data_IF_123598463244
#
_entry.id   IF_123598463244
#
_cell.length_a   1.000
_cell.length_b   1.000
_cell.length_c   1.000
_cell.angle_alpha   90.00
_cell.angle_beta   90.00
_cell.angle_gamma   90.00
#
_symmetry.space_group_name_H-M   'P 1'
#
loop_
_entity.id
_entity.type
_entity.pdbx_description
1 polymer ?
#
# COMPACT_ATOMS: atom_id res chain seq x y z
N UNK A 1 -5.45 47.87 6.17
CA UNK A 1 -4.55 46.66 5.60
C UNK A 1 -3.89 45.94 6.85
N UNK A 2 -2.80 46.70 7.09
CA UNK A 2 -2.02 45.76 8.06
C UNK A 2 -2.91 44.69 9.13
N UNK A 3 -4.03 45.65 9.84
CA UNK A 3 -4.62 45.38 10.98
C UNK A 3 -5.62 43.97 10.47
N UNK A 4 -6.28 44.43 9.11
CA UNK A 4 -7.04 42.99 8.70
C UNK A 4 -5.53 41.56 8.69
N UNK A 5 -4.55 42.00 8.17
CA UNK A 5 -3.61 40.88 7.61
C UNK A 5 -2.94 40.19 9.21
N UNK A 6 -2.50 41.40 9.77
CA UNK A 6 -2.45 40.62 11.58
C UNK A 6 -3.52 39.32 12.21
N UNK A 7 -4.73 40.31 11.82
CA UNK A 7 -6.00 39.53 12.74
C UNK A 7 -6.27 38.18 11.68
N UNK A 8 -5.87 37.88 10.26
CA UNK A 8 -5.94 36.76 9.80
C UNK A 8 -4.97 35.66 9.95
N UNK A 9 -3.67 36.08 9.94
CA UNK A 9 -2.39 35.40 10.63
C UNK A 9 -2.94 34.91 12.18
N UNK A 10 -3.20 36.21 13.12
CA UNK A 10 -3.19 35.49 14.45
C UNK A 10 -4.84 33.79 14.11
N UNK A 11 -5.47 34.18 13.94
CA UNK A 11 -6.49 33.03 14.00
C UNK A 11 -5.86 31.91 13.03
N UNK A 12 -5.62 32.19 11.72
CA UNK A 12 -4.44 30.69 11.17
C UNK A 12 -3.79 30.09 11.93
N UNK A 13 -3.29 30.94 12.81
CA UNK A 13 -2.03 30.42 13.71
C UNK A 13 -2.88 29.43 14.92
N UNK A 14 -3.60 29.88 15.52
CA UNK A 14 -4.49 29.59 16.45
C UNK A 14 -5.16 28.14 16.39
N UNK A 15 -6.09 28.36 14.51
CA UNK A 15 -6.60 27.21 14.31
C UNK A 15 -5.53 25.77 14.04
N UNK A 16 -4.28 25.83 13.38
CA UNK A 16 -3.29 25.07 13.21
C UNK A 16 -2.51 24.57 15.03
N UNK A 17 -2.63 25.29 15.27
CA UNK A 17 -2.16 24.41 16.95
C UNK A 17 -3.10 23.46 17.58
N UNK A 18 -4.53 24.08 17.34
CA UNK A 18 -5.56 23.18 17.55
C UNK A 18 -5.99 22.14 17.42
N UNK A 19 -5.40 22.70 15.71
CA UNK A 19 -5.42 21.13 14.89
C UNK A 19 -4.32 20.14 15.14
N UNK A 20 -3.48 20.62 15.51
CA UNK A 20 -2.25 19.89 15.43
C UNK A 20 -2.41 19.31 17.25
N UNK A 21 -2.81 20.00 18.37
CA UNK A 21 -3.02 18.98 19.64
C UNK A 21 -4.12 18.20 19.32
N UNK A 22 -5.52 18.20 18.64
CA UNK A 22 -6.24 16.89 19.02
C UNK A 22 -5.97 15.97 18.37
N UNK A 23 -5.41 16.02 17.11
CA UNK A 23 -4.07 14.76 16.41
C UNK A 23 -3.55 14.09 17.72
N UNK A 24 -2.51 14.71 18.11
CA UNK A 24 -1.74 13.82 19.28
C UNK A 24 -2.85 13.31 20.49
N UNK A 25 -3.25 14.14 20.90
CA UNK A 25 -3.76 13.54 21.63
C UNK A 25 -5.30 12.31 21.41
N UNK A 26 -5.74 12.35 19.80
CA UNK A 26 -6.24 10.89 19.47
C UNK A 26 -5.49 10.05 19.64
N UNK A 27 -4.59 10.17 19.07
CA UNK A 27 -3.30 9.64 18.89
C UNK A 27 -3.10 8.33 20.61
N UNK A 28 -2.58 9.80 21.56
CA UNK A 28 -2.34 9.41 22.91
C UNK A 28 -3.51 8.20 22.89
N UNK A 29 -4.34 8.91 23.42
CA UNK A 29 -5.73 7.96 24.02
C UNK A 29 -5.57 6.81 22.96
N UNK A 30 -5.99 6.26 21.94
CA UNK A 30 -5.92 5.28 21.18
C UNK A 30 -4.63 4.32 21.64
N UNK A 31 -3.06 4.97 21.54
CA UNK A 31 -2.43 3.83 22.23
C UNK A 31 -2.97 3.42 23.58
N UNK A 32 -2.69 4.28 24.82
CA UNK A 32 -3.52 4.06 26.26
C UNK A 32 -4.69 2.88 25.61
N UNK A 33 -5.69 2.92 24.83
CA UNK A 33 -6.72 1.70 25.04
C UNK A 33 -6.09 0.39 24.58
N UNK A 34 -4.73 0.68 23.39
CA UNK A 34 -4.30 -0.19 23.00
C UNK A 34 -3.40 -1.20 23.96
N UNK A 35 -2.41 -0.29 24.79
CA UNK A 35 -1.87 -0.62 25.52
C UNK A 35 -2.64 -1.59 26.52
N UNK A 36 -3.87 -0.89 27.50
CA UNK A 36 -4.89 -1.47 28.32
C UNK A 36 -5.29 -3.08 27.38
N UNK A 37 -5.31 -2.96 26.31
CA UNK A 37 -6.13 -3.56 25.92
C UNK A 37 -5.25 -5.29 25.63
N UNK A 38 -3.87 -4.76 25.15
CA UNK A 38 -2.72 -5.44 25.44
C UNK A 38 -2.09 -6.61 26.35
N UNK A 39 -2.78 -5.73 27.82
CA UNK A 39 -2.64 -6.60 28.98
C UNK A 39 -3.60 -7.39 29.20
N UNK A 40 -5.06 -7.41 28.81
CA UNK A 40 -5.49 -8.50 28.98
C UNK A 40 -5.43 -9.36 28.26
N UNK A 41 -4.99 -9.28 26.38
CA UNK A 41 -4.86 -10.07 25.81
C UNK A 41 -4.09 -9.91 24.43
N UNK A 42 -3.84 -10.96 23.55
CA UNK A 42 -3.18 -10.73 22.32
C UNK A 42 -3.80 -9.63 21.52
N UNK A 43 -3.50 -8.78 21.31
CA UNK A 43 -4.20 -7.23 20.48
C UNK A 43 -4.86 -8.32 19.16
N UNK A 44 -6.15 -7.52 18.60
CA UNK A 44 -6.82 -8.03 17.82
C UNK A 44 -7.32 -6.89 16.60
N UNK A 45 -7.37 -7.22 15.17
CA UNK A 45 -7.73 -5.82 14.44
C UNK A 45 -9.45 -5.87 15.06
N UNK A 46 -10.21 -6.62 15.86
CA UNK A 46 -11.57 -6.20 16.70
C UNK A 46 -10.90 -5.29 17.91
N UNK A 47 -9.76 -5.60 18.62
CA UNK A 47 -9.52 -4.72 20.11
C UNK A 47 -9.05 -3.36 19.24
N UNK A 48 -8.47 -3.34 18.54
CA UNK A 48 -8.01 -1.75 17.43
C UNK A 48 -9.56 -1.53 16.68
N UNK A 49 -10.61 -1.86 16.04
CA UNK A 49 -11.47 -1.28 16.13
C UNK A 49 -12.60 -0.81 17.08
N UNK A 50 -12.65 -1.58 18.36
CA UNK A 50 -12.86 -0.96 20.00
C UNK A 50 -12.47 -0.27 19.98
N UNK A 51 -11.14 0.12 20.22
CA UNK A 51 -10.57 1.44 20.61
C UNK A 51 -11.06 2.65 19.93
N UNK A 52 -11.46 2.14 18.87
CA UNK A 52 -11.16 2.90 17.80
C UNK A 52 -12.73 3.87 17.67
N UNK A 53 -13.68 2.70 18.13
CA UNK A 53 -14.98 3.07 18.23
C UNK A 53 -15.48 4.15 19.95
N UNK A 54 -14.83 3.95 20.81
CA UNK A 54 -14.82 4.76 21.68
C UNK A 54 -13.99 5.96 21.72
N UNK A 55 -12.99 6.22 21.07
CA UNK A 55 -11.89 7.27 20.96
C UNK A 55 -12.70 8.26 20.24
N UNK A 56 -13.14 7.77 18.56
CA UNK A 56 -13.40 8.28 17.91
C UNK A 56 -14.46 9.83 18.17
N UNK A 57 -15.66 9.49 18.81
CA UNK A 57 -16.41 10.27 19.19
C UNK A 57 -16.29 11.28 20.22
N UNK A 58 -15.09 11.25 21.20
CA UNK A 58 -14.55 11.73 21.95
C UNK A 58 -13.84 13.22 21.51
N UNK A 59 -13.71 13.02 19.98
CA UNK A 59 -12.81 14.11 19.08
C UNK A 59 -13.57 14.51 18.41
N UNK A 60 -14.80 13.95 18.12
CA UNK A 60 -16.21 14.52 16.85
C UNK A 60 -16.09 15.99 17.09
N UNK A 61 -17.00 16.76 18.12
CA UNK A 61 -16.67 18.26 17.97
C UNK A 61 -15.15 19.17 17.66
N UNK A 62 -14.24 18.14 18.03
CA UNK A 62 -12.71 18.89 17.36
C UNK A 62 -12.67 19.27 15.88
N UNK A 63 -12.99 17.95 15.87
CA UNK A 63 -12.42 17.44 14.19
C UNK A 63 -13.58 18.54 13.44
N UNK A 64 -14.70 18.40 13.87
CA UNK A 64 -16.52 19.51 13.61
C UNK A 64 -15.53 20.98 13.24
N UNK A 65 -15.06 21.61 14.38
CA UNK A 65 -14.85 22.82 14.65
C UNK A 65 -13.57 23.48 13.74
N UNK A 66 -12.72 22.53 12.99
CA UNK A 66 -11.83 22.84 11.54
C UNK A 66 -12.32 22.92 10.49
N UNK A 67 -13.82 22.62 10.42
CA UNK A 67 -14.26 22.89 8.98
C UNK A 67 -15.45 24.04 9.33
N UNK A 68 -14.42 25.06 8.05
CA UNK A 68 -15.63 26.35 7.96
C UNK A 68 -16.60 26.49 6.48
N UNK A 69 -17.49 25.84 6.69
CA UNK A 69 -18.30 25.41 6.01
C UNK A 69 -19.47 26.11 5.99
N UNK A 70 -20.30 27.13 5.54
CA UNK A 70 -21.88 27.37 5.57
C UNK A 70 -22.63 26.59 5.35
N UNK A 71 -22.98 25.32 3.88
CA UNK A 71 -23.41 24.42 3.71
C UNK A 71 -23.52 23.28 4.61
N UNK A 72 -24.67 22.64 5.42
CA UNK A 72 -24.93 21.73 6.63
C UNK A 72 -24.70 20.16 5.57
N UNK A 73 -24.94 20.41 4.40
CA UNK A 73 -24.42 19.04 3.74
C UNK A 73 -23.43 18.84 3.76
N UNK A 74 -22.44 19.80 2.79
CA UNK A 74 -21.15 19.87 2.77
C UNK A 74 -20.54 20.06 3.50
N UNK A 75 -20.82 20.95 4.72
CA UNK A 75 -19.93 20.61 6.56
C UNK A 75 -19.99 19.22 6.35
N UNK A 76 -21.29 18.22 7.03
CA UNK A 76 -21.33 17.20 7.36
C UNK A 76 -20.23 15.89 6.35
N UNK A 77 -20.32 16.51 4.81
CA UNK A 77 -19.79 15.64 4.08
C UNK A 77 -17.94 15.52 4.36
N UNK A 78 -17.48 17.38 4.51
CA UNK A 78 -16.13 17.49 5.06
C UNK A 78 -15.65 16.79 5.87
N UNK A 79 -16.90 16.66 7.30
CA UNK A 79 -16.89 15.80 8.31
C UNK A 79 -16.31 14.81 8.39
N UNK A 80 -17.07 14.03 7.43
CA UNK A 80 -16.17 12.66 7.23
C UNK A 80 -15.00 12.08 6.55
N UNK A 81 -14.77 13.23 5.76
CA UNK A 81 -13.49 13.19 5.17
C UNK A 81 -12.64 13.25 6.16
N UNK A 82 -12.64 14.16 6.91
CA UNK A 82 -11.69 14.57 8.33
C UNK A 82 -11.49 13.42 9.06
N UNK A 83 -12.74 12.98 9.23
CA UNK A 83 -12.54 11.60 10.04
C UNK A 83 -11.77 10.63 9.39
N UNK A 84 -12.12 9.84 7.88
CA UNK A 84 -11.37 8.98 7.33
C UNK A 84 -9.72 9.63 7.42
N UNK A 85 -9.72 10.80 7.00
CA UNK A 85 -8.31 10.99 6.46
C UNK A 85 -7.81 11.01 8.10
N UNK A 86 -7.93 11.29 8.99
CA UNK A 86 -7.34 10.96 10.34
C UNK A 86 -7.40 9.35 10.86
N UNK A 87 -8.66 8.53 10.45
CA UNK A 87 -7.92 6.80 10.62
C UNK A 87 -7.03 6.42 9.69
N UNK A 88 -7.07 6.93 8.63
CA UNK A 88 -5.66 6.23 7.58
C UNK A 88 -4.44 6.92 8.06
N UNK A 89 -4.35 8.26 8.59
CA UNK A 89 -3.08 8.82 9.00
C UNK A 89 -2.36 7.85 9.96
N UNK A 90 -3.17 8.19 11.39
CA UNK A 90 -3.27 7.44 12.31
C UNK A 90 -2.44 5.91 12.41
N UNK A 91 -2.93 5.22 12.01
CA UNK A 91 -2.25 3.67 11.55
C UNK A 91 -1.12 3.82 11.35
N UNK A 92 -0.28 4.12 10.58
CA UNK A 92 1.05 4.53 10.37
C UNK A 92 1.65 5.65 11.65
N UNK A 93 0.91 6.14 11.65
CA UNK A 93 1.67 7.07 12.93
C UNK A 93 1.69 6.10 14.51
N UNK A 94 0.75 5.48 14.68
CA UNK A 94 0.63 4.69 15.95
C UNK A 94 1.96 3.56 15.88
N UNK A 95 2.36 2.98 14.78
CA UNK A 95 3.08 2.51 14.39
C UNK A 95 4.54 2.92 15.20
N UNK A 96 5.00 4.20 15.22
CA UNK A 96 5.82 5.00 15.98
C UNK A 96 5.84 5.64 17.07
N UNK A 97 4.37 6.30 17.33
CA UNK A 97 4.04 6.36 18.53
C UNK A 97 3.55 5.41 19.52
N UNK A 98 3.44 3.96 19.21
CA UNK A 98 2.81 3.53 20.07
C UNK A 98 3.47 1.76 20.03
N UNK A 99 4.29 1.85 21.17
CA UNK A 99 4.95 0.72 21.51
C UNK A 99 3.61 -0.72 20.92
N UNK A 100 3.03 -0.89 22.26
CA UNK A 100 1.77 -2.26 22.07
C UNK A 100 1.18 -2.07 20.63
N UNK A 101 0.96 -1.54 19.91
CA UNK A 101 0.53 -1.61 18.49
C UNK A 101 1.53 -1.96 17.16
N UNK A 102 2.89 -1.40 17.31
CA UNK A 102 3.84 -1.91 16.75
C UNK A 102 4.18 -2.86 17.25
N UNK A 103 4.49 -3.42 18.01
CA UNK A 103 4.58 -5.11 18.73
C UNK A 103 3.84 -6.28 18.40
N UNK A 104 2.24 -5.58 18.52
CA UNK A 104 1.17 -6.32 17.76
C UNK A 104 1.57 -6.35 16.23
N UNK A 105 1.54 -5.44 15.18
CA UNK A 105 2.04 -5.67 13.92
C UNK A 105 3.08 -6.24 13.44
N UNK A 106 4.10 -6.31 14.28
CA UNK A 106 5.37 -6.96 13.75
C UNK A 106 5.63 -8.20 14.19
N UNK A 107 4.53 -9.11 15.81
CA UNK A 107 4.46 -9.95 15.62
C UNK A 107 4.07 -10.49 14.65
N UNK A 108 2.66 -9.97 14.03
CA UNK A 108 1.64 -11.09 13.38
C UNK A 108 2.66 -11.16 11.78
N UNK A 109 3.12 -9.76 11.41
CA UNK A 109 4.10 -10.40 10.31
C UNK A 109 5.13 -11.48 10.28
N UNK A 110 6.43 -11.73 11.26
CA UNK A 110 6.80 -12.65 11.87
C UNK A 110 6.16 -14.01 11.61
N UNK A 111 4.58 -13.56 12.97
CA UNK A 111 4.39 -15.30 12.48
C UNK A 111 3.16 -15.84 11.16
N UNK A 112 2.43 -14.81 10.36
CA UNK A 112 2.45 -14.88 9.44
C UNK A 112 3.54 -15.87 8.29
N UNK A 113 4.86 -15.02 8.43
CA UNK A 113 5.80 -15.64 7.29
C UNK A 113 5.95 -16.62 7.98
N UNK A 114 6.20 -16.97 9.46
CA UNK A 114 6.79 -18.47 9.63
C UNK A 114 5.77 -19.64 9.79
N UNK A 115 4.26 -19.28 9.22
CA UNK A 115 3.19 -20.41 9.19
C UNK A 115 3.35 -20.76 7.63
N UNK A 116 4.12 -19.53 6.78
CA UNK A 116 4.00 -19.82 5.12
C UNK A 116 5.34 -20.61 5.17
N UNK A 117 6.59 -20.65 6.17
CA UNK A 117 7.37 -21.59 6.09
C UNK A 117 7.20 -22.55 6.32
N UNK A 118 6.50 -22.99 7.48
CA UNK A 118 5.92 -23.93 7.96
C UNK A 118 5.12 -24.89 6.41
N UNK A 119 4.13 -24.72 6.24
CA UNK A 119 3.42 -24.54 4.87
C UNK A 119 4.00 -25.18 3.62
N UNK A 120 4.86 -24.78 3.58
CA UNK A 120 6.12 -24.66 2.33
C UNK A 120 6.76 -25.72 1.84
N UNK A 121 6.89 -26.51 0.60
CA UNK A 121 6.98 -27.67 0.42
C UNK A 121 7.90 -27.66 -0.56
N UNK A 122 9.00 -28.63 -0.69
CA UNK A 122 10.11 -28.54 -1.59
C UNK A 122 9.84 -29.15 -3.01
N UNK A 123 8.46 -30.16 -2.61
CA UNK A 123 8.24 -30.56 -4.47
C UNK A 123 7.52 -29.06 -4.95
N UNK A 124 6.87 -28.31 -4.65
CA UNK A 124 6.30 -26.92 -5.15
C UNK A 124 7.62 -26.40 -5.70
N UNK A 125 8.68 -26.31 -5.44
CA UNK A 125 10.07 -25.28 -5.72
C UNK A 125 10.75 -26.73 -7.33
N UNK A 126 10.17 -28.11 -7.21
CA UNK A 126 10.84 -28.97 -8.42
C UNK A 126 9.94 -28.44 -9.57
N UNK A 127 8.79 -28.00 -9.74
CA UNK A 127 7.58 -27.85 -10.62
C UNK A 127 8.07 -26.64 -10.91
N UNK A 128 8.33 -25.47 -10.16
CA UNK A 128 9.19 -24.37 -10.81
C UNK A 128 10.38 -24.58 -11.70
N UNK A 129 11.13 -25.12 -10.43
CA UNK A 129 12.40 -25.56 -11.41
C UNK A 129 12.22 -25.98 -13.02
N UNK A 130 11.33 -27.15 -12.95
CA UNK A 130 11.09 -27.16 -14.27
C UNK A 130 10.70 -26.10 -14.99
N UNK A 131 9.54 -25.91 -14.81
CA UNK A 131 9.13 -24.15 -15.62
C UNK A 131 10.29 -23.22 -15.47
N UNK A 132 11.32 -23.19 -15.12
CA UNK A 132 12.05 -21.87 -15.69
C UNK A 132 13.23 -22.61 -16.41
N UNK A 133 13.16 -24.36 -16.36
CA UNK A 133 14.27 -24.83 -17.43
C UNK A 133 13.34 -24.69 -18.88
N UNK A 134 12.27 -24.82 -18.71
CA UNK A 134 11.35 -25.44 -19.93
C UNK A 134 10.99 -23.63 -20.93
N UNK A 135 10.52 -22.88 -20.00
CA UNK A 135 10.50 -21.48 -20.04
C UNK A 135 10.92 -20.34 -19.39
N UNK A 136 12.03 -20.27 -19.55
CA UNK A 136 12.50 -18.97 -18.66
C UNK A 136 11.93 -17.48 -19.27
N UNK A 137 10.70 -17.08 -18.41
CA UNK A 137 10.07 -16.46 -18.39
C UNK A 137 10.05 -15.21 -17.00
N UNK A 138 9.31 -13.99 -16.94
CA UNK A 138 9.39 -13.41 -15.99
C UNK A 138 8.76 -13.74 -14.82
N UNK A 139 7.25 -14.31 -15.29
CA UNK A 139 6.15 -15.17 -14.56
C UNK A 139 7.06 -16.26 -13.71
N UNK A 140 8.15 -17.16 -14.42
CA UNK A 140 8.60 -18.54 -14.10
C UNK A 140 9.57 -18.39 -13.29
N UNK A 141 10.17 -17.65 -13.20
CA UNK A 141 11.55 -17.15 -12.17
C UNK A 141 10.82 -15.84 -10.87
N UNK A 142 9.30 -15.34 -11.24
CA UNK A 142 8.49 -14.82 -9.78
C UNK A 142 7.72 -15.69 -9.00
N UNK A 143 7.64 -16.74 -9.17
CA UNK A 143 6.58 -17.89 -9.24
C UNK A 143 7.76 -18.93 -8.50
N UNK A 144 9.05 -19.07 -9.22
CA UNK A 144 9.92 -19.77 -7.94
C UNK A 144 10.75 -19.01 -6.95
N UNK A 145 10.77 -17.43 -7.12
CA UNK A 145 10.83 -17.03 -5.59
C UNK A 145 10.21 -17.02 -4.66
N UNK A 146 8.75 -16.81 -4.94
CA UNK A 146 7.78 -16.93 -3.82
C UNK A 146 8.04 -18.19 -3.33
N UNK A 147 8.20 -19.51 -3.31
CA UNK A 147 8.29 -20.33 -3.31
C UNK A 147 9.82 -20.54 -2.36
N UNK A 148 10.85 -20.39 -2.87
CA UNK A 148 11.77 -19.96 -2.25
C UNK A 148 12.18 -18.94 -0.83
N UNK A 149 11.47 -17.97 -1.08
CA UNK A 149 10.82 -17.13 0.19
C UNK A 149 10.03 -17.67 1.29
N UNK A 150 9.28 -18.72 1.12
CA UNK A 150 8.55 -19.30 2.08
C UNK A 150 9.53 -20.41 2.79
N UNK A 151 10.24 -21.23 1.75
CA UNK A 151 11.51 -21.92 2.10
C UNK A 151 12.56 -21.30 3.05
N UNK A 152 12.94 -20.03 2.90
CA UNK A 152 13.55 -19.43 3.79
C UNK A 152 14.80 -19.11 2.87
N UNK A 153 15.15 -19.31 1.35
CA UNK A 153 16.14 -19.70 0.42
C UNK A 153 16.51 -18.13 -0.09
N UNK A 154 16.49 -16.96 1.07
CA UNK A 154 16.41 -15.66 0.69
C UNK A 154 16.87 -14.74 -0.17
N UNK A 155 18.45 -15.91 -0.51
CA UNK A 155 19.55 -15.17 -1.88
C UNK A 155 18.99 -15.87 -2.99
N UNK A 156 18.54 -17.07 -3.01
CA UNK A 156 17.77 -17.28 -4.58
C UNK A 156 17.09 -16.65 -4.53
N UNK A 157 16.07 -16.36 -3.71
CA UNK A 157 14.73 -15.47 -3.87
C UNK A 157 14.92 -14.16 -4.57
N UNK A 158 15.79 -13.67 -4.05
CA UNK A 158 16.48 -12.66 -4.40
C UNK A 158 16.64 -12.48 -6.11
N UNK A 159 17.86 -13.29 -6.41
CA UNK A 159 18.38 -13.94 -7.81
C UNK A 159 16.66 -14.03 -8.65
N UNK A 160 15.99 -14.46 -8.37
CA UNK A 160 15.25 -14.86 -9.05
C UNK A 160 13.79 -13.60 -9.27
N UNK A 161 13.39 -13.16 -8.45
CA UNK A 161 12.95 -11.98 -8.28
C UNK A 161 13.72 -10.79 -9.47
N UNK A 162 14.58 -10.39 -9.11
CA UNK A 162 15.34 -9.30 -10.26
C UNK A 162 15.36 -10.35 -11.41
N UNK A 163 15.62 -11.10 -11.72
CA UNK A 163 15.39 -12.02 -13.00
C UNK A 163 14.42 -12.20 -13.88
N UNK A 164 13.61 -11.90 -12.97
CA UNK A 164 12.00 -12.02 -13.17
C UNK A 164 11.38 -10.33 -13.58
N UNK A 165 12.18 -9.08 -12.70
CA UNK A 165 12.13 -7.91 -13.47
C UNK A 165 12.91 -7.60 -14.72
N UNK A 166 13.82 -8.15 -14.39
CA UNK A 166 14.49 -8.24 -15.54
C UNK A 166 14.25 -8.64 -17.20
N UNK A 167 13.58 -9.51 -17.29
CA UNK A 167 12.53 -10.44 -18.40
C UNK A 167 10.95 -9.24 -18.44
N UNK A 168 10.19 -8.68 -17.50
CA UNK A 168 9.12 -8.20 -17.55
C UNK A 168 9.08 -7.09 -18.82
N UNK A 169 8.27 -7.69 -20.04
CA UNK A 169 8.20 -6.27 -20.76
C UNK A 169 7.62 -5.21 -20.28
N UNK A 170 7.06 -4.92 -19.32
CA UNK A 170 6.54 -3.62 -18.90
C UNK A 170 7.36 -3.25 -16.90
N UNK A 171 8.29 -3.89 -16.90
CA UNK A 171 9.20 -3.36 -16.27
C UNK A 171 9.51 -1.76 -15.88
N UNK A 172 8.82 -1.13 -16.80
CA UNK A 172 9.50 0.41 -16.26
C UNK A 172 7.85 0.83 -15.50
N UNK A 173 6.55 -0.20 -15.86
CA UNK A 173 5.30 0.03 -15.17
C UNK A 173 5.39 -0.30 -13.85
N UNK A 174 5.40 0.60 -12.84
CA UNK A 174 5.53 0.36 -10.98
C UNK A 174 3.95 -0.69 -11.31
N UNK A 175 3.32 -0.87 -11.77
CA UNK A 175 1.73 -1.34 -11.43
C UNK A 175 2.01 -2.88 -12.01
N UNK A 176 2.80 -2.93 -12.86
CA UNK A 176 3.18 -4.67 -14.01
C UNK A 176 4.24 -5.32 -12.98
N UNK A 177 5.11 -4.26 -12.19
CA UNK A 177 6.24 -5.00 -11.52
C UNK A 177 5.77 -4.65 -10.08
N UNK A 178 4.93 -4.68 -9.49
CA UNK A 178 4.32 -4.25 -7.91
C UNK A 178 4.89 -5.43 -7.10
N UNK A 179 4.30 -6.79 -7.89
CA UNK A 179 4.27 -8.01 -6.62
C UNK A 179 5.83 -8.65 -6.74
N UNK A 180 6.71 -8.34 -7.35
CA UNK A 180 8.07 -8.27 -7.89
C UNK A 180 8.21 -7.58 -6.54
N UNK A 181 8.31 -6.43 -6.95
CA UNK A 181 9.10 -4.53 -6.00
C UNK A 181 8.32 -5.16 -4.79
N UNK A 182 7.05 -5.86 -4.42
CA UNK A 182 6.80 -5.75 -3.06
C UNK A 182 7.41 -7.10 -2.40
N UNK A 183 7.39 -8.30 -2.86
CA UNK A 183 8.20 -9.78 -2.39
C UNK A 183 10.07 -9.19 -2.28
N UNK A 184 10.96 -8.41 -3.47
CA UNK A 184 11.47 -7.89 -2.88
C UNK A 184 12.49 -7.06 -2.00
N UNK A 185 11.46 -5.89 -1.44
CA UNK A 185 11.49 -5.38 -0.37
C UNK A 185 11.36 -6.39 1.33
N UNK A 186 10.24 -7.55 0.98
CA UNK A 186 10.78 -8.52 1.90
C UNK A 186 11.94 -8.90 1.87
N UNK A 187 12.59 -9.46 1.48
CA UNK A 187 13.75 -10.50 1.11
C UNK A 187 15.11 -8.93 1.97
N UNK A 188 14.80 -7.73 1.78
CA UNK A 188 15.46 -6.89 1.75
C UNK A 188 15.07 -6.81 3.55
N UNK A 189 14.00 -6.54 3.59
CA UNK A 189 13.61 -6.98 5.61
C UNK A 189 14.03 -7.94 6.24
N UNK A 190 13.91 -9.45 5.58
CA UNK A 190 14.94 -10.49 6.00
C UNK A 190 16.70 -10.28 5.84
N UNK A 191 16.98 -9.59 5.07
CA UNK A 191 18.48 -8.95 5.40
C UNK A 191 18.61 -7.99 5.67
N UNK A 192 17.67 -7.31 6.81
CA UNK A 192 17.91 -6.08 7.60
C UNK A 192 18.76 -4.87 6.53
N UNK A 193 18.23 -5.05 5.34
CA UNK A 193 18.59 -3.29 4.62
C UNK A 193 17.51 -3.26 4.65
N UNK A 194 16.43 -2.88 5.74
CA UNK A 194 15.67 -1.77 6.07
C UNK A 194 14.97 -0.48 5.15
N UNK A 195 16.12 0.42 4.91
CA UNK A 195 16.31 1.81 4.39
C UNK A 195 16.01 1.36 2.48
N UNK A 196 16.57 -0.09 2.22
CA UNK A 196 16.13 -0.21 0.66
C UNK A 196 15.15 -0.89 0.96
N UNK A 197 14.35 -1.63 1.64
CA UNK A 197 12.75 -2.20 1.89
C UNK A 197 11.81 -0.56 1.70
N UNK A 198 12.46 0.30 2.44
CA UNK A 198 11.68 1.51 2.11
C UNK A 198 11.48 2.43 1.02
N UNK A 199 12.81 2.14 0.14
CA UNK A 199 12.74 2.92 -1.09
C UNK A 199 11.81 2.09 -1.79
N UNK A 200 11.71 0.73 -2.24
CA UNK A 200 10.52 0.08 -2.79
C UNK A 200 8.98 0.17 -1.98
N UNK A 201 8.78 0.70 -1.10
CA UNK A 201 7.59 0.62 -0.53
C UNK A 201 7.48 1.93 -1.16
N UNK A 202 8.10 2.91 -1.03
CA UNK A 202 8.02 4.35 -1.79
C UNK A 202 7.65 4.07 -3.11
N UNK A 203 8.18 3.55 -3.67
CA UNK A 203 8.16 3.05 -4.83
C UNK A 203 6.75 2.19 -6.18
N UNK A 204 6.29 1.34 -4.81
CA UNK A 204 4.90 0.68 -5.13
C UNK A 204 3.88 1.14 -4.30
N UNK A 205 3.60 2.62 -3.24
CA UNK A 205 2.76 3.28 -3.11
C UNK A 205 1.76 3.67 -4.43
N UNK A 206 0.81 3.18 -4.40
CA UNK A 206 -0.39 3.75 -5.09
C UNK A 206 -1.61 5.19 -4.19
N UNK A 207 -1.07 5.49 -3.95
CA UNK A 207 -1.84 6.41 -3.07
C UNK A 207 -2.73 5.93 -1.50
N UNK A 208 -3.77 7.24 -1.39
CA UNK A 208 -4.10 7.25 0.23
C UNK A 208 -5.26 5.73 0.76
N UNK A 209 -5.59 4.65 -0.38
CA UNK A 209 -6.00 4.02 0.12
C UNK A 209 -4.98 2.47 0.31
N UNK A 210 -3.75 2.34 -0.30
CA UNK A 210 -2.80 1.46 -0.36
C UNK A 210 -2.10 1.47 1.21
N UNK A 211 -3.09 1.20 2.01
CA UNK A 211 -3.09 1.37 3.65
C UNK A 211 -1.66 0.28 4.32
N UNK A 212 -2.13 -1.11 3.43
CA UNK A 212 -1.26 -2.06 3.43
C UNK A 212 0.46 -1.79 3.25
N UNK A 213 0.88 -0.93 2.32
CA UNK A 213 2.30 -0.39 1.78
C UNK A 213 2.14 0.76 2.81
N UNK A 214 1.52 1.44 3.16
CA UNK A 214 1.88 2.37 3.70
C UNK A 214 2.53 1.64 5.13
N UNK A 215 1.60 1.05 6.25
CA UNK A 215 1.90 -0.20 7.24
C UNK A 215 3.63 -0.85 7.20
N UNK A 216 3.44 -1.33 5.99
CA UNK A 216 4.69 -2.39 5.69
C UNK A 216 6.24 -1.10 5.76
N UNK A 217 5.86 0.17 5.03
CA UNK A 217 6.96 1.28 4.80
C UNK A 217 6.72 1.87 6.48
N UNK A 218 5.80 1.88 6.88
CA UNK A 218 6.07 2.46 8.49
C UNK A 218 7.07 1.62 9.31
N UNK A 219 6.87 0.56 9.45
CA UNK A 219 7.28 -0.91 9.95
C UNK A 219 8.82 -1.30 9.73
N UNK A 220 8.93 -1.03 8.28
CA UNK A 220 10.49 -0.99 8.03
C UNK A 220 11.48 0.41 8.07
N UNK A 221 10.46 1.23 7.99
CA UNK A 221 11.72 2.97 8.29
C UNK A 221 11.67 2.82 9.82
N UNK A 222 10.55 2.33 10.97
CA UNK A 222 10.88 2.44 12.25
C UNK A 222 12.18 1.43 12.58
N UNK A 223 12.19 -0.05 12.39
CA UNK A 223 13.53 -0.94 12.19
C UNK A 223 14.32 -0.36 11.77
N UNK A 224 14.71 0.74 10.81
CA UNK A 224 15.62 1.59 10.19
C UNK A 224 15.75 2.51 10.94
N UNK A 225 15.41 3.31 12.65
CA UNK A 225 15.42 3.55 12.97
C UNK A 225 14.73 5.37 12.48
N UNK A 226 13.96 5.10 11.80
CA UNK A 226 12.83 6.06 11.36
C UNK A 226 11.90 6.76 12.31
N UNK A 227 11.39 7.76 12.14
CA UNK A 227 10.60 8.68 13.15
C UNK A 227 9.45 9.08 12.16
N UNK A 228 8.06 9.38 13.40
CA UNK A 228 6.97 9.75 12.54
C UNK A 228 7.37 10.97 11.30
N UNK A 229 8.05 11.44 11.36
CA UNK A 229 8.85 12.61 10.43
C UNK A 229 8.87 11.87 8.76
N UNK A 230 9.48 10.64 8.96
CA UNK A 230 9.76 9.73 7.66
C UNK A 230 8.25 9.81 7.30
N UNK A 231 7.45 9.52 7.74
CA UNK A 231 6.04 9.15 6.76
C UNK A 231 5.76 10.48 6.13
N UNK A 232 5.39 10.14 4.21
CA UNK A 232 5.52 10.75 3.41
C UNK A 232 4.46 11.45 3.06
N UNK A 233 4.13 12.96 2.87
CA UNK A 233 3.31 13.84 3.45
C UNK A 233 2.37 13.40 1.45
N UNK A 234 0.96 13.30 2.02
CA UNK A 234 0.00 13.60 0.13
C UNK A 234 0.83 14.01 -0.39
N UNK A 235 1.27 15.14 -0.81
CA UNK A 235 2.13 15.90 -2.02
C UNK A 235 3.40 15.45 -2.41
N UNK A 236 4.60 14.85 -1.18
CA UNK A 236 5.42 13.83 -2.20
C UNK A 236 5.39 12.89 -2.91
N UNK A 237 4.15 12.01 -2.79
CA UNK A 237 4.00 11.32 -3.14
C UNK A 237 3.89 11.10 -4.69
N UNK A 238 2.61 12.26 -5.17
CA UNK A 238 3.19 12.85 -6.55
C UNK A 238 3.64 13.36 -7.18
N UNK A 239 4.78 13.94 -6.73
CA UNK A 239 5.56 14.72 -7.55
C UNK A 239 6.84 13.65 -7.74
N UNK A 240 6.97 12.35 -7.08
CA UNK A 240 8.20 11.27 -7.14
C UNK A 240 7.42 10.49 -8.50
N UNK A 241 6.31 10.57 -8.84
CA UNK A 241 5.90 9.64 -10.02
C UNK A 241 6.04 10.93 -11.13
N UNK A 242 5.84 12.06 -11.08
CA UNK A 242 5.55 13.11 -12.05
C UNK A 242 6.90 13.72 -12.94
N UNK A 243 8.20 13.24 -12.05
CA UNK A 243 9.31 13.84 -12.71
C UNK A 243 10.10 12.99 -13.43
N UNK A 244 9.89 11.46 -13.34
CA UNK A 244 10.38 10.72 -14.53
C UNK A 244 9.06 10.36 -16.23
N UNK A 245 7.77 10.78 -15.90
CA UNK A 245 7.10 11.17 -17.01
C UNK A 245 7.31 12.59 -17.78
N UNK A 246 7.65 13.64 -17.20
CA UNK A 246 8.20 15.12 -17.90
C UNK A 246 8.97 14.37 -19.02
N UNK A 247 10.27 14.14 -18.36
CA UNK A 247 11.71 13.68 -19.37
C UNK A 247 11.50 12.79 -20.23
N UNK A 248 10.37 12.12 -20.43
CA UNK A 248 10.00 11.26 -21.44
C UNK A 248 9.38 11.98 -22.78
N UNK A 249 8.44 12.85 -22.52
CA UNK A 249 7.99 13.98 -23.34
C UNK A 249 8.24 14.41 -24.46
N UNK A 250 9.42 14.84 -24.04
CA UNK A 250 10.34 16.07 -25.11
C UNK A 250 10.72 15.56 -25.90
N UNK A 251 11.15 14.10 -26.56
CA UNK A 251 11.28 13.25 -27.59
C UNK A 251 10.77 12.53 -28.77
N UNK A 252 9.52 13.15 -28.48
CA UNK A 252 8.15 12.73 -29.99
C UNK A 252 7.50 13.79 -30.02
N UNK A 253 8.48 14.80 -30.91
CA UNK A 253 7.74 15.64 -31.84
C UNK A 253 8.40 15.70 -33.49
N UNK A 254 7.90 14.85 -34.17
CA UNK A 254 8.90 14.40 -35.44
C UNK A 254 8.01 13.27 -36.03
N UNK A 255 7.14 13.99 -36.50
CA UNK A 255 6.88 13.15 -38.30
C UNK A 255 4.78 13.56 -38.12
N UNK A 256 4.59 14.97 -38.65
CA UNK A 256 3.31 14.70 -39.48
C UNK A 256 3.29 14.24 -40.74
N UNK A 257 1.87 12.81 -41.21
CA UNK A 257 1.62 13.10 -42.64
C UNK A 257 0.22 12.03 -42.12
N UNK A 258 -0.84 12.59 -42.77
CA UNK A 258 -1.77 12.14 -43.42
C UNK A 258 -2.44 11.26 -43.63
N UNK A 259 -3.62 10.64 -43.90
CA UNK A 259 -4.59 10.52 -44.66
C UNK A 259 -5.79 9.86 -44.04
N UNK A 260 -6.81 10.36 -44.61
CA UNK A 260 -8.50 10.22 -43.99
C UNK A 260 -8.68 9.44 -45.36
N UNK A 261 -9.58 8.41 -44.93
CA UNK A 261 -10.64 8.20 -45.61
C UNK A 261 -12.11 7.57 -45.14
N UNK A 262 -12.87 7.62 -45.40
CA UNK A 262 -14.20 7.42 -44.82
C UNK A 262 -15.26 5.80 -45.77
N UNK A 263 -15.23 5.31 -44.96
CA UNK A 263 -16.46 4.95 -45.13
C UNK A 263 -17.19 3.25 -44.35
N UNK A 264 -18.32 3.10 -43.44
CA UNK A 264 -19.05 2.03 -43.67
C UNK A 264 -20.11 2.04 -44.44
N UNK A 265 -21.60 1.05 -44.94
CA UNK A 265 -21.69 -0.20 -44.36
C UNK A 265 -22.41 -1.40 -45.78
N UNK A 266 -22.10 -2.88 -45.17
CA UNK A 266 -23.80 -3.49 -45.53
C UNK A 266 -23.16 -4.96 -45.55
N UNK A 267 -23.64 -6.25 -44.68
CA UNK A 267 -24.79 -7.20 -44.68
C UNK A 267 -24.35 -8.34 -45.25
N UNK A 268 -24.43 -9.29 -45.09
CA UNK A 268 -24.68 -10.69 -45.52
C UNK A 268 -23.27 -11.68 -46.05
N UNK A 269 -23.55 -12.75 -45.29
CA UNK A 269 -24.66 -14.15 -44.77
C UNK A 269 -23.51 -14.99 -44.10
N UNK A 270 -24.05 -16.27 -43.64
CA UNK A 270 -23.97 -17.63 -43.29
C UNK A 270 -23.16 -17.91 -41.65
N UNK A 271 -24.04 -18.19 -40.98
CA UNK A 271 -23.41 -19.83 -40.10
C UNK A 271 -22.60 -20.59 -40.46
N UNK A 272 -21.72 -20.83 -39.19
CA UNK A 272 -21.30 -22.24 -39.12
C UNK A 272 -21.26 -21.88 -37.32
N UNK A 273 -22.19 -22.89 -36.62
CA UNK A 273 -22.30 -22.93 -35.47
C UNK A 273 -21.25 -23.95 -34.99
N UNK A 274 -20.11 -23.66 -33.96
CA UNK A 274 -19.34 -24.50 -32.92
C UNK A 274 -19.35 -24.40 -32.01
N UNK A 275 -19.56 -24.93 -31.13
CA UNK A 275 -20.15 -25.71 -29.93
C UNK A 275 -18.96 -24.89 -28.70
N UNK A 276 -18.98 -24.03 -27.83
CA UNK A 276 -18.12 -23.08 -26.76
C UNK A 276 -17.55 -24.47 -26.27
N UNK A 277 -16.10 -24.51 -26.46
CA UNK A 277 -15.52 -25.29 -25.25
C UNK A 277 -15.46 -24.40 -23.73
N UNK A 278 -15.71 -25.33 -22.66
CA UNK A 278 -15.91 -24.62 -21.42
C UNK A 278 -14.51 -24.17 -21.31
N UNK A 279 -14.42 -22.88 -21.20
CA UNK A 279 -13.11 -22.10 -20.77
C UNK A 279 -12.61 -22.25 -19.06
N UNK A 280 -12.21 -23.28 -18.50
CA UNK A 280 -11.44 -23.32 -17.31
C UNK A 280 -11.14 -22.11 -16.87
N UNK A 281 -11.59 -21.97 -15.79
CA UNK A 281 -11.01 -20.09 -15.26
C UNK A 281 -9.92 -21.08 -14.78
N UNK A 282 -8.57 -19.83 -14.85
CA UNK A 282 -7.54 -20.33 -14.03
C UNK A 282 -7.62 -19.32 -12.93
N UNK A 283 -7.23 -20.22 -12.21
CA UNK A 283 -7.65 -20.20 -10.82
C UNK A 283 -6.78 -19.39 -10.04
N UNK A 284 -7.62 -17.92 -10.28
CA UNK A 284 -6.44 -16.69 -9.29
C UNK A 284 -6.61 -17.07 -7.66
N UNK A 285 -7.34 -18.07 -7.43
CA UNK A 285 -7.16 -18.08 -5.68
C UNK A 285 -6.10 -18.12 -4.83
N UNK A 286 -5.30 -18.51 -5.15
CA UNK A 286 -3.63 -18.73 -4.58
C UNK A 286 -2.98 -17.67 -4.05
N UNK A 287 -3.43 -16.93 -4.73
CA UNK A 287 -2.89 -15.21 -4.92
C UNK A 287 -4.07 -14.37 -3.46
N UNK A 288 -4.81 -14.49 -3.62
CA UNK A 288 -6.11 -14.19 -2.79
C UNK A 288 -6.08 -14.49 -1.77
N UNK A 289 -5.91 -16.03 -1.42
CA UNK A 289 -5.49 -16.71 -0.51
C UNK A 289 -4.30 -16.45 0.18
N UNK A 290 -3.36 -15.90 -0.11
CA UNK A 290 -2.43 -15.15 0.40
C UNK A 290 -2.04 -13.93 1.11
N UNK A 291 -3.51 -13.17 0.37
CA UNK A 291 -3.58 -11.81 0.79
C UNK A 291 -4.88 -11.63 1.81
N UNK A 292 -5.62 -12.74 2.56
CA UNK A 292 -6.85 -12.95 2.93
C UNK A 292 -6.03 -12.25 4.39
N UNK A 293 -6.53 -11.10 4.67
CA UNK A 293 -6.89 -10.25 5.72
C UNK A 293 -8.31 -11.10 6.17
N UNK A 294 -8.48 -11.58 7.21
CA UNK A 294 -10.14 -12.01 7.36
C UNK A 294 -11.05 -10.90 7.35
N UNK A 295 -11.88 -11.66 6.67
CA UNK A 295 -13.65 -10.75 6.53
C UNK A 295 -14.10 -12.11 7.64
N UNK A 296 -14.35 -11.39 8.91
CA UNK A 296 -14.92 -11.74 9.72
C UNK A 296 -14.08 -10.92 11.26
#
# INVERSE_FOLDING_TARGET
>A
MKLIVSILIYLVGAFTIKAQTYKSDFRADMCDCLTEESLKRTLTENAYKACLRETLPKYATQIDAQIVEPDVNKKYYLGQIARKDLLLSMQSELIYSCEAYYKHLDYQRTSQKLIARENANESDLEKYDQMVALTPNAMAYFMRAQVQFKLGNIKATEADINKSLELNPNKENVKSTRHQLLLLAWVYEEQERYKEAVLLYDKIYFGELDIEVVKLRALADKKAGGTMANIPKAKDLKTKNEIKAVTRRSKTEGSKSSKAITAEPSKSSRSRTIKPKENKKKDTSSLRKLFKMGNG
#
